data_IF_964776064752
#
_entry.id   IF_964776064752
#
_cell.length_a   1.000
_cell.length_b   1.000
_cell.length_c   1.000
_cell.angle_alpha   90.00
_cell.angle_beta   90.00
_cell.angle_gamma   90.00
#
_symmetry.space_group_name_H-M   'P 1'
#
loop_
_entity.id
_entity.type
_entity.pdbx_description
1 polymer ?
#
# COMPACT_ATOMS: atom_id res chain seq x y z
N UNK A 1 -32.20 1.46 -16.27
CA UNK A 1 -30.74 1.25 -15.39
C UNK A 1 -31.01 2.49 -14.42
N UNK A 2 -31.03 2.76 -13.09
CA UNK A 2 -30.56 3.98 -12.50
C UNK A 2 -29.55 4.18 -12.26
N UNK A 3 -29.25 5.26 -12.82
CA UNK A 3 -27.73 5.94 -12.67
C UNK A 3 -27.46 5.96 -10.98
N UNK A 4 -26.35 5.29 -10.67
CA UNK A 4 -25.81 5.41 -9.51
C UNK A 4 -25.44 6.94 -9.02
N UNK A 5 -26.09 7.82 -8.25
CA UNK A 5 -26.15 8.52 -7.08
C UNK A 5 -24.29 9.55 -7.09
N UNK A 6 -23.85 10.20 -7.47
CA UNK A 6 -22.96 11.07 -7.12
C UNK A 6 -21.92 10.29 -6.09
N UNK A 7 -21.44 9.46 -5.66
CA UNK A 7 -20.87 9.16 -4.54
C UNK A 7 -20.40 10.26 -3.89
N UNK A 8 -20.68 11.18 -2.86
CA UNK A 8 -20.78 11.88 -2.27
C UNK A 8 -18.74 11.98 -1.91
N UNK A 9 -18.23 12.67 -2.21
CA UNK A 9 -16.46 12.84 -1.93
C UNK A 9 -16.06 12.66 -0.61
N UNK A 10 -16.52 11.73 -0.04
CA UNK A 10 -16.33 11.45 1.49
C UNK A 10 -14.70 11.88 1.97
N UNK A 11 -14.31 12.74 2.44
CA UNK A 11 -12.82 13.46 2.40
C UNK A 11 -12.27 11.40 3.21
N UNK A 12 -11.23 11.13 3.28
CA UNK A 12 -10.62 10.26 3.96
C UNK A 12 -10.07 10.97 4.85
N UNK A 13 -10.56 10.28 6.32
CA UNK A 13 -9.90 11.30 7.40
C UNK A 13 -8.58 10.33 7.92
N UNK A 14 -8.06 11.24 8.54
CA UNK A 14 -6.57 10.21 9.16
C UNK A 14 -6.83 9.43 10.08
N UNK A 15 -5.93 8.49 10.45
CA UNK A 15 -6.36 7.52 11.76
C UNK A 15 -6.76 7.93 12.78
N UNK A 16 -7.60 7.88 13.55
CA UNK A 16 -7.84 8.27 14.78
C UNK A 16 -7.56 7.02 15.98
N UNK A 17 -7.01 6.15 15.66
CA UNK A 17 -6.62 5.35 16.31
C UNK A 17 -4.69 5.66 16.70
N UNK A 18 -3.92 5.28 17.87
CA UNK A 18 -3.21 5.46 18.13
C UNK A 18 -2.01 4.17 17.27
N UNK A 19 -0.96 5.22 17.35
CA UNK A 19 -0.09 4.39 15.81
C UNK A 19 0.49 2.88 16.66
N UNK A 20 0.66 2.15 15.04
CA UNK A 20 1.01 0.81 15.88
C UNK A 20 2.50 0.68 16.67
N UNK A 21 2.90 0.24 17.92
CA UNK A 21 3.79 -0.25 18.21
C UNK A 21 3.86 -1.62 18.39
N UNK A 22 4.93 -2.26 18.29
CA UNK A 22 5.11 -3.54 18.05
C UNK A 22 6.57 -3.79 19.35
N UNK A 23 6.68 -5.25 19.88
CA UNK A 23 7.59 -5.99 20.62
C UNK A 23 8.58 -5.98 19.79
N UNK A 24 10.05 -6.28 20.48
CA UNK A 24 11.01 -6.61 19.77
C UNK A 24 10.83 -7.69 18.74
N UNK A 25 10.57 -8.81 19.80
CA UNK A 25 10.21 -10.44 19.18
C UNK A 25 9.37 -10.51 17.98
N UNK A 26 8.25 -9.26 18.30
CA UNK A 26 7.29 -9.34 16.81
C UNK A 26 7.91 -8.77 15.54
N UNK A 27 8.40 -7.79 15.89
CA UNK A 27 9.33 -6.77 14.61
C UNK A 27 10.01 -7.87 14.22
N UNK A 28 11.09 -8.99 15.03
CA UNK A 28 11.86 -9.75 14.77
C UNK A 28 11.15 -10.58 13.55
N UNK A 29 9.90 -11.15 13.48
CA UNK A 29 9.43 -12.11 12.92
C UNK A 29 9.18 -11.69 11.92
N UNK A 30 9.28 -10.23 11.41
CA UNK A 30 8.66 -9.50 9.89
C UNK A 30 9.71 -10.12 9.44
N UNK A 31 9.37 -9.95 7.95
CA UNK A 31 10.09 -10.73 7.04
C UNK A 31 9.33 -9.84 5.42
N UNK A 32 11.16 -8.90 5.17
CA UNK A 32 11.05 -7.77 3.96
C UNK A 32 10.69 -9.13 2.11
N UNK A 33 9.06 -9.35 1.90
CA UNK A 33 8.60 -10.02 1.23
C UNK A 33 9.33 -9.17 -0.39
N UNK A 34 8.95 -10.14 -1.71
CA UNK A 34 9.37 -9.51 -2.98
C UNK A 34 8.05 -8.50 -2.81
N UNK A 35 7.72 -7.16 -3.53
CA UNK A 35 6.79 -6.24 -3.76
C UNK A 35 5.82 -6.17 -2.36
N UNK A 36 4.33 -6.61 -2.61
CA UNK A 36 3.45 -6.60 -1.82
C UNK A 36 3.07 -7.60 -1.07
N UNK A 37 4.09 -8.96 -0.92
CA UNK A 37 4.08 -9.93 -0.35
C UNK A 37 4.21 -9.22 1.62
N UNK A 38 2.60 -10.51 1.81
CA UNK A 38 2.64 -9.91 3.74
C UNK A 38 1.86 -8.25 3.96
N UNK A 39 1.59 -7.62 2.93
CA UNK A 39 1.12 -6.50 3.42
C UNK A 39 -0.29 -6.83 4.25
N UNK A 40 -0.99 -7.56 3.81
CA UNK A 40 -2.42 -8.02 4.46
C UNK A 40 -2.10 -9.31 5.50
N UNK A 41 -1.20 -8.98 6.20
CA UNK A 41 -0.61 -10.23 7.09
C UNK A 41 -0.18 -9.82 7.94
N UNK A 42 0.62 -8.69 8.52
CA UNK A 42 1.03 -8.57 9.54
C UNK A 42 0.47 -7.32 10.17
N UNK A 43 0.31 -7.96 11.53
CA UNK A 43 -0.52 -6.73 12.68
C UNK A 43 0.62 -6.22 13.43
N UNK A 44 0.15 -5.39 13.88
CA UNK A 44 -1.08 -3.88 13.85
C UNK A 44 -1.02 -3.30 12.83
N UNK A 45 0.38 -3.15 11.79
CA UNK A 45 0.26 -2.27 10.76
C UNK A 45 -0.87 -2.51 9.52
N UNK A 46 -1.15 -3.85 9.35
CA UNK A 46 -2.19 -4.19 7.96
C UNK A 46 -3.32 -3.29 9.19
N UNK A 47 -3.90 -3.27 10.18
CA UNK A 47 -5.31 -3.35 10.49
C UNK A 47 -4.89 -1.12 10.63
N UNK A 48 -4.06 -1.17 10.98
CA UNK A 48 -3.85 0.26 10.84
C UNK A 48 -3.95 0.80 9.46
N UNK A 49 -3.21 0.49 8.59
CA UNK A 49 -3.01 1.47 7.05
C UNK A 49 -4.21 0.49 6.42
N UNK A 50 -4.87 -0.39 6.33
CA UNK A 50 -5.84 -0.57 5.52
C UNK A 50 -6.65 0.42 5.40
N UNK A 51 -7.67 1.21 6.06
CA UNK A 51 -8.44 2.27 6.04
C UNK A 51 -8.02 3.15 5.66
N UNK A 52 -6.98 3.42 5.39
CA UNK A 52 -6.52 4.41 4.93
C UNK A 52 -6.49 4.07 3.23
N UNK A 53 -6.52 2.85 2.80
CA UNK A 53 -5.97 2.57 1.46
C UNK A 53 -7.10 2.31 0.36
N UNK A 54 -7.38 3.62 -0.12
CA UNK A 54 -8.44 3.75 -1.59
C UNK A 54 -7.98 4.23 -2.62
N UNK A 55 -8.56 3.67 -3.89
CA UNK A 55 -8.30 4.03 -5.62
C UNK A 55 -9.46 4.24 -6.42
N UNK A 56 -10.54 4.61 -5.62
CA UNK A 56 -11.87 3.98 -6.26
C UNK A 56 -12.21 6.03 -7.78
N UNK A 57 -11.61 6.75 -7.16
CA UNK A 57 -11.35 7.86 -7.87
C UNK A 57 -10.05 8.52 -7.84
N UNK A 58 -9.80 9.23 -9.09
CA UNK A 58 -8.15 10.21 -8.89
C UNK A 58 -8.34 10.96 -7.55
N UNK A 59 -9.12 11.49 -7.07
CA UNK A 59 -9.23 12.41 -6.00
C UNK A 59 -8.85 11.94 -4.65
N UNK A 60 -9.86 10.29 -4.84
CA UNK A 60 -9.61 9.23 -3.56
C UNK A 60 -8.42 8.89 -3.25
N UNK A 61 -7.22 8.79 -4.94
CA UNK A 61 -6.04 8.22 -4.69
C UNK A 61 -5.27 9.09 -4.17
N UNK A 62 -5.79 10.61 -4.80
CA UNK A 62 -4.12 12.11 -3.90
C UNK A 62 -4.43 11.52 -2.31
N UNK A 63 -6.14 11.77 -2.08
CA UNK A 63 -6.20 11.61 -0.69
C UNK A 63 -5.30 10.30 -0.01
N UNK A 64 -5.69 9.26 -0.32
CA UNK A 64 -5.07 7.73 0.24
C UNK A 64 -3.84 7.91 -0.01
N UNK A 65 -3.52 7.83 -1.06
CA UNK A 65 -1.96 8.06 -1.09
C UNK A 65 -0.70 9.28 -0.53
N UNK A 66 -1.43 10.34 -0.37
CA UNK A 66 -0.99 11.20 1.11
C UNK A 66 -1.09 11.33 2.15
N UNK A 67 -2.10 10.77 2.71
CA UNK A 67 -1.93 9.61 4.04
C UNK A 67 -0.84 8.83 4.26
N UNK A 68 -1.18 7.90 3.63
CA UNK A 68 -0.14 6.60 3.41
C UNK A 68 1.23 7.70 3.30
N UNK A 69 1.63 8.55 2.97
CA UNK A 69 3.30 8.94 2.81
C UNK A 69 3.45 9.54 4.32
N UNK A 70 2.51 10.23 4.54
CA UNK A 70 2.20 10.95 6.18
C UNK A 70 2.77 9.80 7.20
N UNK A 71 1.89 8.39 6.71
CA UNK A 71 2.37 7.21 7.88
C UNK A 71 3.28 6.92 7.53
N UNK A 72 4.15 6.90 6.39
CA UNK A 72 5.34 7.20 6.33
C UNK A 72 6.43 7.77 6.82
N UNK A 73 6.63 9.11 6.63
CA UNK A 73 7.15 9.19 7.20
C UNK A 73 7.07 9.79 8.75
N UNK A 74 6.09 9.70 9.52
CA UNK A 74 6.05 9.75 11.02
C UNK A 74 6.46 7.94 11.06
N UNK A 75 6.20 6.89 10.42
CA UNK A 75 6.71 5.80 10.90
C UNK A 75 8.49 5.98 10.67
N UNK A 76 8.99 6.67 10.01
CA UNK A 76 10.66 7.24 9.74
C UNK A 76 11.00 8.04 10.84
N UNK A 77 10.58 8.85 11.55
CA UNK A 77 10.83 9.73 12.74
C UNK A 77 10.72 8.88 13.76
N UNK A 78 9.84 7.83 13.61
CA UNK A 78 9.71 6.97 15.05
C UNK A 78 11.23 5.64 14.51
N UNK A 79 11.97 6.37 14.09
CA UNK A 79 12.86 5.05 13.58
C UNK A 79 12.18 3.43 12.86
N UNK A 80 10.64 3.22 13.26
CA UNK A 80 10.21 2.44 12.93
C UNK A 80 10.21 1.83 11.40
N UNK A 81 11.01 1.01 10.99
CA UNK A 81 11.34 0.26 9.61
C UNK A 81 10.17 -0.58 8.98
N UNK A 82 9.43 -1.54 10.31
CA UNK A 82 8.51 -2.04 9.75
C UNK A 82 6.98 -1.38 9.72
N UNK A 83 6.74 -0.45 10.20
CA UNK A 83 5.61 0.76 9.67
C UNK A 83 5.91 1.37 8.52
N UNK A 84 6.89 1.99 8.21
CA UNK A 84 7.95 2.13 7.02
C UNK A 84 7.38 1.02 5.77
N UNK A 85 7.97 0.26 6.23
CA UNK A 85 7.86 -1.00 4.85
C UNK A 85 6.31 -1.15 4.32
N UNK A 86 6.00 -1.36 5.82
CA UNK A 86 4.47 -1.89 5.65
C UNK A 86 3.58 -0.65 4.39
N UNK A 87 3.71 0.41 4.57
CA UNK A 87 3.37 1.73 4.54
C UNK A 87 3.64 1.97 2.60
N UNK A 88 4.88 1.26 2.88
CA UNK A 88 5.44 1.82 1.70
C UNK A 88 4.55 0.10 0.13
N UNK A 89 4.61 -0.96 1.42
CA UNK A 89 3.31 -2.36 0.37
C UNK A 89 2.53 -1.54 0.13
N UNK A 90 1.69 -1.02 0.82
CA UNK A 90 0.33 -0.18 0.97
C UNK A 90 0.36 0.66 -0.70
N UNK A 91 1.00 2.04 -0.73
CA UNK A 91 1.37 2.40 -1.89
C UNK A 91 1.58 1.42 -2.98
N UNK A 92 2.49 0.66 -2.72
CA UNK A 92 2.66 -0.57 -3.89
C UNK A 92 1.37 -1.26 -4.36
N UNK A 93 0.80 -1.38 -3.55
CA UNK A 93 -0.73 -2.62 -3.55
C UNK A 93 -1.36 -1.41 -4.47
N UNK A 94 -1.98 0.07 -4.21
CA UNK A 94 -2.28 1.06 -4.50
C UNK A 94 -2.20 0.71 -6.35
N UNK A 95 -0.64 1.22 -6.49
CA UNK A 95 -0.63 1.15 -7.59
C UNK A 95 -0.61 0.10 -8.61
N UNK A 96 -0.21 -0.71 -8.17
CA UNK A 96 -0.62 -2.57 -9.33
C UNK A 96 -2.08 -2.60 -8.90
N UNK A 97 -2.51 -2.34 -7.52
CA UNK A 97 -4.48 -2.79 -7.85
C UNK A 97 -5.26 -1.66 -8.88
N UNK A 98 -5.01 -0.47 -8.43
CA UNK A 98 -5.51 0.60 -9.69
C UNK A 98 -4.91 0.18 -10.87
N UNK A 99 -4.02 -0.21 -11.51
CA UNK A 99 -3.82 -0.61 -12.58
C UNK A 99 -3.80 -2.08 -13.32
N UNK A 100 -4.38 -2.81 -12.33
CA UNK A 100 -5.47 -4.33 -12.45
C UNK A 100 -7.03 -3.40 -12.86
N UNK A 101 -7.18 -2.60 -12.37
CA UNK A 101 -8.23 -2.07 -12.67
C UNK A 101 -8.67 -1.62 -14.19
N UNK A 102 -7.90 -0.60 -14.17
CA UNK A 102 -7.93 -0.15 -15.58
C UNK A 102 -7.43 -0.76 -16.81
N UNK A 103 -7.03 -2.07 -16.45
CA UNK A 103 -6.91 -3.10 -17.82
C UNK A 103 -7.60 -4.28 -17.89
N UNK A 104 -8.40 -4.33 -16.32
CA UNK A 104 -9.81 -5.32 -16.51
C UNK A 104 -10.70 -4.66 -15.87
N UNK A 105 -11.79 -4.71 -16.68
CA UNK A 105 -13.54 -4.07 -16.32
C UNK A 105 -13.18 -5.00 -14.52
N UNK A 106 -13.40 -3.84 -13.62
CA UNK A 106 -13.87 -4.68 -12.20
C UNK A 106 -12.94 -5.15 -11.63
N UNK A 107 -11.41 -5.04 -12.27
CA UNK A 107 -10.21 -5.53 -11.24
C UNK A 107 -10.51 -7.98 -11.52
N UNK A 108 -11.43 -7.97 -12.03
CA UNK A 108 -11.08 -9.62 -12.61
C UNK A 108 -10.00 -9.66 -13.58
N UNK A 109 -9.04 -10.40 -13.16
CA UNK A 109 -7.89 -10.61 -13.78
C UNK A 109 -7.81 -11.62 -14.38
N UNK A 110 -8.43 -13.10 -13.40
CA UNK A 110 -8.17 -14.98 -14.25
C UNK A 110 -10.20 -14.77 -14.42
N UNK A 111 -10.41 -15.70 -15.62
CA UNK A 111 -11.78 -16.44 -15.34
C UNK A 111 -12.12 -17.61 -14.28
N UNK A 112 -12.68 -18.42 -14.84
CA UNK A 112 -13.03 -19.77 -14.07
C UNK A 112 -12.41 -20.95 -13.96
N UNK A 113 -11.40 -21.00 -14.97
CA UNK A 113 -10.19 -21.63 -15.34
C UNK A 113 -9.05 -21.49 -15.04
N UNK A 114 -8.72 -20.34 -14.33
CA UNK A 114 -7.50 -19.91 -13.96
C UNK A 114 -6.87 -19.18 -15.06
N UNK A 115 -7.45 -18.88 -16.60
CA UNK A 115 -6.47 -18.47 -17.45
C UNK A 115 -6.78 -17.00 -17.30
N UNK A 116 -5.85 -16.03 -18.36
CA UNK A 116 -5.70 -14.79 -17.82
C UNK A 116 -6.88 -14.05 -18.63
N UNK A 117 -7.70 -13.32 -17.99
CA UNK A 117 -8.56 -12.18 -18.86
C UNK A 117 -7.78 -11.17 -19.96
N UNK A 118 -8.27 -11.14 -21.03
CA UNK A 118 -8.01 -10.24 -22.03
C UNK A 118 -7.89 -9.17 -21.74
N UNK A 119 -7.28 -7.66 -21.60
CA UNK A 119 -7.39 -6.27 -21.22
C UNK A 119 -8.55 -6.04 -21.69
N UNK A 120 -9.76 -4.97 -20.86
CA UNK A 120 -10.39 -4.44 -21.32
C UNK A 120 -10.47 -3.30 -21.91
N UNK A 121 -10.56 -2.58 -23.00
CA UNK A 121 -9.92 -1.46 -23.76
C UNK A 121 -11.06 -0.27 -23.48
N UNK A 122 -12.56 -0.43 -23.58
CA UNK A 122 -13.37 0.19 -23.70
C UNK A 122 -14.31 0.78 -22.55
N UNK A 123 -13.64 0.62 -21.31
CA UNK A 123 -14.90 0.54 -19.95
C UNK A 123 -14.30 1.85 -19.47
N UNK A 124 -15.40 2.06 -19.12
CA UNK A 124 -15.88 4.34 -18.68
C UNK A 124 -14.88 4.48 -17.32
N UNK A 125 -14.27 3.59 -16.75
CA UNK A 125 -13.43 3.74 -15.24
C UNK A 125 -11.86 3.58 -15.83
N UNK A 126 -11.58 3.26 -16.92
CA UNK A 126 -10.51 3.02 -17.30
C UNK A 126 -9.46 4.35 -17.08
N UNK A 127 -9.51 5.53 -17.74
CA UNK A 127 -8.86 6.93 -17.37
C UNK A 127 -8.46 7.11 -16.33
N UNK A 128 -9.60 6.85 -15.28
CA UNK A 128 -9.65 6.98 -14.41
C UNK A 128 -8.73 6.01 -13.27
N UNK A 129 -8.44 4.60 -13.57
CA UNK A 129 -8.20 3.87 -12.78
C UNK A 129 -6.68 3.87 -13.13
N UNK A 130 -6.20 4.62 -14.16
CA UNK A 130 -4.63 4.58 -14.98
C UNK A 130 -4.16 5.57 -14.34
N UNK A 131 -5.11 6.89 -13.82
CA UNK A 131 -4.66 8.05 -13.46
C UNK A 131 -4.32 7.79 -11.75
N UNK A 132 -5.17 7.02 -10.79
CA UNK A 132 -5.33 6.71 -9.86
C UNK A 132 -4.07 6.15 -9.80
N UNK A 133 -3.92 4.82 -10.36
CA UNK A 133 -2.46 3.78 -10.45
C UNK A 133 -0.96 4.75 -10.90
N UNK A 134 -1.21 5.81 -11.92
CA UNK A 134 0.08 6.93 -11.45
C UNK A 134 0.29 7.76 -10.40
N UNK A 135 -0.60 8.23 -9.56
CA UNK A 135 -0.51 8.64 -8.54
C UNK A 135 0.33 7.95 -7.58
N UNK A 136 -0.22 6.50 -7.63
CA UNK A 136 0.74 5.64 -6.40
C UNK A 136 1.89 5.73 -6.95
N UNK A 137 2.42 5.24 -8.17
CA UNK A 137 3.29 5.08 -8.66
C UNK A 137 4.45 6.17 -8.73
N UNK A 138 4.00 7.52 -8.56
CA UNK A 138 4.75 8.47 -8.69
C UNK A 138 5.27 8.37 -6.98
N UNK A 139 4.98 8.50 -6.05
CA UNK A 139 4.73 8.64 -4.33
C UNK A 139 5.56 7.22 -4.30
N UNK A 140 5.80 5.77 -5.02
CA UNK A 140 6.34 4.55 -4.68
C UNK A 140 7.69 4.71 -5.34
N UNK A 141 7.92 5.62 -6.35
CA UNK A 141 9.44 5.90 -6.94
C UNK A 141 10.08 6.94 -5.95
N UNK A 142 9.43 7.96 -5.73
CA UNK A 142 10.37 8.70 -4.11
C UNK A 142 10.74 7.87 -3.28
N UNK A 143 9.64 6.86 -2.60
CA UNK A 143 10.06 6.21 -1.12
C UNK A 143 10.87 5.39 -1.58
N UNK A 144 10.98 4.53 -2.62
CA UNK A 144 12.28 3.69 -3.13
C UNK A 144 13.32 4.54 -3.37
N UNK A 145 13.46 5.68 -3.46
CA UNK A 145 14.95 6.73 -3.34
C UNK A 145 15.40 7.49 -1.87
N UNK A 146 14.15 7.21 -0.45
CA UNK A 146 14.41 7.63 0.72
C UNK A 146 15.32 7.06 1.24
N UNK A 147 16.34 7.98 1.87
CA UNK A 147 17.85 7.70 1.97
C UNK A 147 17.35 7.18 3.91
N UNK A 148 16.33 7.48 4.29
CA UNK A 148 15.85 7.05 6.05
C UNK A 148 15.56 5.52 5.58
N UNK A 149 14.62 5.55 4.51
CA UNK A 149 13.83 4.03 4.83
C UNK A 149 15.28 2.95 3.94
N UNK A 150 15.99 3.05 3.32
CA UNK A 150 17.40 2.46 3.18
C UNK A 150 18.37 2.57 3.71
N UNK A 151 18.33 3.45 4.97
CA UNK A 151 19.20 3.36 6.09
C UNK A 151 18.82 2.08 7.42
N UNK A 152 17.19 2.63 7.53
CA UNK A 152 16.45 1.79 8.49
C UNK A 152 16.13 0.42 7.72
N UNK A 153 15.98 0.03 6.72
CA UNK A 153 16.39 -1.45 5.70
C UNK A 153 17.41 -2.07 6.16
N UNK A 154 18.74 -1.73 5.93
CA UNK A 154 19.97 -1.90 5.85
C UNK A 154 19.91 -2.42 7.71
N UNK A 155 19.97 -1.37 8.44
CA UNK A 155 19.66 -1.89 10.15
C UNK A 155 18.71 -2.81 10.83
N UNK A 156 18.04 -2.86 9.93
CA UNK A 156 16.92 -3.60 10.30
C UNK A 156 17.80 -5.25 9.61
N UNK A 157 17.75 -5.40 8.63
CA UNK A 157 18.31 -6.89 8.00
C UNK A 157 19.45 -7.20 8.55
N UNK A 158 20.40 -6.36 8.98
CA UNK A 158 21.71 -6.98 10.59
C UNK A 158 21.36 -7.45 11.71
N UNK A 159 20.13 -6.63 12.08
CA UNK A 159 19.64 -7.04 13.43
C UNK A 159 18.72 -8.30 12.99
N UNK A 160 18.17 -8.22 12.34
CA UNK A 160 17.40 -9.57 12.39
C UNK A 160 18.64 -10.75 11.89
N UNK A 161 19.11 -10.32 11.70
CA UNK A 161 20.75 -11.92 10.92
C UNK A 161 21.09 -12.04 12.42
N UNK A 162 21.29 -10.84 13.37
CA UNK A 162 22.10 -10.95 14.64
C UNK A 162 21.13 -12.45 15.80
N UNK A 163 19.82 -11.42 15.53
CA UNK A 163 18.71 -12.07 16.45
C UNK A 163 18.52 -13.92 16.01
N UNK A 164 18.46 -14.35 14.84
CA UNK A 164 18.16 -15.50 14.29
C UNK A 164 19.59 -16.14 14.83
N UNK A 165 20.82 -15.61 14.66
CA UNK A 165 21.88 -16.35 15.28
C UNK A 165 21.81 -16.33 17.23
N UNK A 166 21.22 -15.94 17.07
CA UNK A 166 20.74 -15.97 18.97
C UNK A 166 19.73 -17.01 19.58
N UNK A 167 18.97 -16.85 18.51
CA UNK A 167 17.34 -17.91 18.54
C UNK A 167 17.75 -18.98 18.50
#
# INVERSE_FOLDING_TARGET
MPRRAPVATTKLEPPTGSRPQTTHAQRMEYRIGRGEMGVLTFEPYKSYLLPLWRFRTPDIARQSSALLRSEFDHFGEEEDFVGMDMTRKFIQMGFTRAKRYANHKGGRKYDKDHDVLPTSEHHSDKAEKEESSRIFKDILEDIKQDETYLRLKDQFQKELKEYKKRS
#
